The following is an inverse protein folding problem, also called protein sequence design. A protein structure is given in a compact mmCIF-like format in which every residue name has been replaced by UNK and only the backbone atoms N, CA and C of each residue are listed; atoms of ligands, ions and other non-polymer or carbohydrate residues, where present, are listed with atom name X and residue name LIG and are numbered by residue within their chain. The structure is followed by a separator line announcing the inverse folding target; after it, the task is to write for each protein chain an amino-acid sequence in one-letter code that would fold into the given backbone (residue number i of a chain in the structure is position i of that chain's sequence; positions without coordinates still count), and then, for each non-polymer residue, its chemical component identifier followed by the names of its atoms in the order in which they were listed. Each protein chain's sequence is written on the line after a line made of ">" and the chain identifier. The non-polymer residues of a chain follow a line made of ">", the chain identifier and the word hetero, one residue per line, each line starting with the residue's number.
data_IF_514409899134
#
_entry.id   IF_514409899134
#
_cell.length_a   1.000
_cell.length_b   1.000
_cell.length_c   1.000
_cell.angle_alpha   90.00
_cell.angle_beta   90.00
_cell.angle_gamma   90.00
#
_symmetry.space_group_name_H-M   'P 1'
#
loop_
_entity.id
_entity.type
_entity.pdbx_description
1 polymer ?
#
# COMPACT_ATOMS: atom_id res chain seq x y z
N UNK A 1 -1.17 3.05 -16.90
CA UNK A 1 -1.10 3.60 -15.33
C UNK A 1 -1.51 2.35 -14.36
N UNK A 2 -1.11 1.31 -13.56
CA UNK A 2 -1.19 0.29 -13.05
C UNK A 2 -2.32 1.65 -12.10
N UNK A 3 -3.61 0.70 -11.54
CA UNK A 3 -4.38 1.29 -10.50
C UNK A 3 -3.67 0.86 -8.84
N UNK A 4 -3.28 1.86 -7.86
CA UNK A 4 -2.63 1.84 -6.64
C UNK A 4 -3.12 0.94 -6.24
N UNK A 5 -4.73 0.42 -6.09
CA UNK A 5 -5.11 -0.62 -5.12
C UNK A 5 -4.73 -2.31 -5.77
N UNK A 6 -5.00 -2.00 -7.22
CA UNK A 6 -4.81 -3.38 -8.00
C UNK A 6 -3.04 -3.68 -7.74
N UNK A 7 -2.56 -2.71 -7.53
CA UNK A 7 -0.49 -3.00 -6.53
C UNK A 7 -0.91 -3.69 -5.55
N UNK A 8 -1.65 -2.69 -4.60
CA UNK A 8 -1.71 -3.46 -3.20
C UNK A 8 -2.26 -4.72 -3.32
N UNK A 9 -3.26 -4.86 -3.68
CA UNK A 9 -3.69 -6.47 -4.11
C UNK A 9 -2.80 -7.17 -4.42
N UNK A 10 -2.36 -7.29 -5.68
CA UNK A 10 -1.46 -8.23 -6.04
C UNK A 10 -0.56 -8.61 -4.95
N UNK A 11 0.60 -7.58 -4.71
CA UNK A 11 1.50 -7.33 -3.30
C UNK A 11 0.93 -8.67 -2.60
N UNK A 12 0.15 -8.09 -1.54
CA UNK A 12 -0.69 -9.32 -0.74
C UNK A 12 -1.22 -10.50 -0.90
N UNK A 13 -1.86 -10.61 -2.38
CA UNK A 13 -1.74 -12.14 -2.97
C UNK A 13 -0.91 -13.16 -3.34
N UNK A 14 1.09 -12.13 -3.45
CA UNK A 14 2.14 -12.57 -3.81
C UNK A 14 2.73 -13.00 -2.23
N UNK A 15 1.91 -12.61 -1.12
CA UNK A 15 2.47 -12.94 -0.01
C UNK A 15 3.35 -11.55 0.71
N UNK A 16 3.24 -10.37 -0.13
CA UNK A 16 3.84 -9.21 0.64
C UNK A 16 2.51 -8.96 1.67
N UNK A 17 3.92 -8.30 2.74
CA UNK A 17 2.42 -7.11 3.96
C UNK A 17 2.71 -5.86 3.04
N UNK A 18 2.06 -4.94 3.60
CA UNK A 18 2.01 -3.55 3.49
C UNK A 18 1.97 -3.08 4.90
N UNK A 19 2.31 -1.74 4.78
CA UNK A 19 2.24 -0.95 6.14
C UNK A 19 2.14 0.29 5.67
N UNK A 20 1.48 1.08 6.08
CA UNK A 20 1.01 2.70 6.08
C UNK A 20 2.40 3.69 7.07
N UNK A 21 2.93 4.17 5.76
CA UNK A 21 4.15 5.21 5.98
C UNK A 21 3.79 6.73 6.53
N UNK A 22 3.22 6.87 5.98
CA UNK A 22 2.20 8.41 6.25
C UNK A 22 1.04 8.79 5.78
N UNK A 23 0.07 9.27 6.49
CA UNK A 23 -0.99 9.68 6.18
C UNK A 23 -1.04 11.08 5.99
N UNK A 24 -1.57 11.58 4.78
CA UNK A 24 -1.96 13.15 5.24
C UNK A 24 -3.27 13.41 4.62
N UNK A 25 -4.02 14.70 4.41
CA UNK A 25 -4.92 15.03 3.85
C UNK A 25 -5.14 15.29 2.45
N UNK A 26 -4.03 14.83 1.62
CA UNK A 26 -4.03 15.10 0.15
C UNK A 26 -3.90 13.36 -0.18
N UNK A 27 -3.07 12.41 0.76
CA UNK A 27 -3.60 10.94 0.25
C UNK A 27 -2.40 10.12 1.77
N UNK A 28 -2.07 8.72 1.05
CA UNK A 28 -1.94 7.88 1.95
C UNK A 28 -0.56 7.21 1.08
N UNK A 29 0.78 7.10 1.75
CA UNK A 29 2.17 6.64 1.55
C UNK A 29 1.58 5.36 1.93
N UNK A 30 1.69 3.87 1.10
CA UNK A 30 1.61 2.71 1.98
C UNK A 30 2.84 2.05 1.25
N UNK A 31 3.70 1.35 2.42
CA UNK A 31 4.81 0.84 2.17
C UNK A 31 4.45 -0.85 1.75
N UNK A 32 5.37 -1.30 0.77
CA UNK A 32 5.59 -2.42 0.20
C UNK A 32 6.66 -3.33 1.21
N UNK A 33 5.76 -4.02 1.87
CA UNK A 33 7.37 -5.07 2.88
C UNK A 33 7.35 -6.84 2.00
N UNK A 34 8.51 -6.82 2.54
CA UNK A 34 8.70 -8.27 2.26
C UNK A 34 7.94 -9.17 3.44
N UNK A 35 7.60 -10.33 2.89
CA UNK A 35 7.19 -11.36 3.60
C UNK A 35 7.76 -12.01 4.97
N UNK A 36 9.10 -11.75 4.85
CA UNK A 36 10.74 -12.04 5.55
C UNK A 36 11.09 -11.81 6.88
N UNK A 37 10.46 -10.76 6.88
CA UNK A 37 10.42 -9.47 7.95
C UNK A 37 10.55 -8.32 8.00
N UNK A 38 9.53 -7.31 6.99
CA UNK A 38 9.12 -5.82 7.14
C UNK A 38 9.73 -4.78 6.25
N UNK A 39 10.72 -5.66 5.99
CA UNK A 39 12.04 -4.55 4.81
C UNK A 39 11.03 -3.98 3.39
N UNK A 40 10.84 -2.72 3.49
CA UNK A 40 10.43 -1.75 2.23
C UNK A 40 11.10 -2.57 1.18
N UNK A 41 10.36 -2.89 -0.17
CA UNK A 41 10.62 -2.88 -1.03
C UNK A 41 10.22 -2.28 -1.92
N UNK A 42 9.03 -1.23 -1.98
CA UNK A 42 8.22 -0.02 -2.51
C UNK A 42 7.35 0.57 -1.58
N UNK A 43 6.96 1.75 -2.84
CA UNK A 43 5.43 2.09 -1.67
C UNK A 43 4.50 2.48 -2.72
N UNK A 44 3.49 2.73 -2.48
CA UNK A 44 2.45 3.07 -3.23
C UNK A 44 1.85 4.48 -2.56
N UNK A 45 1.24 5.13 -3.67
CA UNK A 45 0.01 6.56 -2.96
C UNK A 45 -0.86 6.24 -3.54
N UNK A 46 -1.63 6.32 -2.55
CA UNK A 46 -3.35 6.54 -2.84
C UNK A 46 -3.50 8.04 -2.49
N UNK A 47 -4.71 8.07 -3.09
CA UNK A 47 -5.57 9.19 -2.60
C UNK A 47 -6.91 8.82 -1.72
N UNK A 48 -6.94 10.28 -0.96
CA UNK A 48 -8.05 9.74 0.30
C UNK A 48 -8.87 8.48 0.26
N UNK A 49 -9.56 8.87 -0.56
CA UNK A 49 -10.61 7.68 -1.48
C UNK A 49 -10.09 6.38 -1.48
N UNK A 50 -9.38 6.27 -2.32
CA UNK A 50 -8.93 4.71 -2.84
C UNK A 50 -7.74 4.29 -0.97
N UNK A 51 -7.45 5.52 0.10
CA UNK A 51 -6.86 5.23 1.24
C UNK A 51 -8.19 4.13 2.06
N UNK A 52 -9.30 5.26 2.13
CA UNK A 52 -10.38 4.82 2.86
C UNK A 52 -10.81 3.44 2.29
N UNK A 53 -11.11 2.88 1.12
CA UNK A 53 -11.20 1.96 0.63
C UNK A 53 -9.79 0.46 1.16
N UNK A 54 -8.78 0.58 1.04
CA UNK A 54 -7.41 0.21 1.96
C UNK A 54 -8.08 -0.27 3.32
N UNK A 55 -8.35 0.99 3.63
CA UNK A 55 -7.77 0.49 5.38
C UNK A 55 -9.48 0.19 6.44
N UNK A 56 -10.73 0.00 5.12
CA UNK A 56 -11.84 -0.38 5.72
C UNK A 56 -12.22 -2.41 5.62
#
# INVERSE_FOLDING_TARGET
>A
MTDPLDELRRWVAFGGTTQVESETPDGVVVGLCRCDGGERVGQVVLTPAEAEEWLS
#
